data_IF_352382030805
#
_entry.id   IF_352382030805
#
_cell.length_a   1.000
_cell.length_b   1.000
_cell.length_c   1.000
_cell.angle_alpha   90.00
_cell.angle_beta   90.00
_cell.angle_gamma   90.00
#
_symmetry.space_group_name_H-M   'P 1'
#
loop_
_entity.id
_entity.type
_entity.pdbx_description
1 polymer ?
#
# COMPACT_ATOMS: atom_id res chain seq x y z
N UNK A 1 9.81 8.12 21.79
CA UNK A 1 9.74 8.96 20.70
C UNK A 1 8.16 7.84 19.84
N UNK A 2 7.14 8.77 18.96
CA UNK A 2 6.23 7.93 18.69
C UNK A 2 6.88 7.30 17.19
N UNK A 3 6.06 6.24 16.77
CA UNK A 3 6.74 5.80 15.69
C UNK A 3 5.81 6.58 14.18
N UNK A 4 6.74 6.67 13.26
CA UNK A 4 6.43 7.19 11.90
C UNK A 4 5.95 6.13 10.95
N UNK A 5 4.72 6.49 10.36
CA UNK A 5 4.14 5.41 9.69
C UNK A 5 3.66 6.18 8.13
N UNK A 6 4.58 5.82 7.14
CA UNK A 6 3.97 5.94 5.95
C UNK A 6 2.32 5.35 5.40
N UNK A 7 0.99 5.63 4.81
CA UNK A 7 0.04 4.30 4.68
C UNK A 7 0.01 5.13 3.43
N UNK A 8 -0.12 4.19 2.44
CA UNK A 8 -0.92 4.46 0.96
C UNK A 8 -1.80 3.65 0.52
N UNK A 9 -3.11 4.57 -0.04
CA UNK A 9 -4.27 4.30 -0.06
C UNK A 9 -5.25 4.63 1.01
N UNK A 10 -5.00 5.67 1.61
CA UNK A 10 -5.68 5.61 2.76
C UNK A 10 -6.77 6.47 2.49
N UNK A 11 -7.15 7.02 1.12
CA UNK A 11 -8.72 7.50 0.58
C UNK A 11 -9.59 6.10 0.24
N UNK A 12 -8.79 5.17 0.19
CA UNK A 12 -9.64 3.81 -0.18
C UNK A 12 -10.40 2.98 0.64
N UNK A 13 -11.28 2.02 0.36
CA UNK A 13 -12.16 0.99 1.40
C UNK A 13 -11.28 1.26 2.45
N UNK A 14 -10.50 -0.08 2.15
CA UNK A 14 -9.56 -0.56 3.35
C UNK A 14 -8.25 -0.07 4.14
N UNK A 15 -7.90 1.36 3.00
CA UNK A 15 -6.72 2.31 3.65
C UNK A 15 -7.35 3.22 4.91
N UNK A 16 -9.18 3.70 4.59
CA UNK A 16 -9.41 4.12 5.44
C UNK A 16 -9.95 4.09 6.86
N UNK A 17 -10.00 2.19 6.53
CA UNK A 17 -10.55 1.93 8.23
C UNK A 17 -8.87 2.08 8.75
N UNK A 18 -7.48 1.94 7.85
CA UNK A 18 -5.94 1.70 8.70
C UNK A 18 -6.07 2.89 9.19
N UNK A 19 -6.47 3.87 8.22
CA UNK A 19 -6.00 4.88 8.92
C UNK A 19 -6.58 6.03 10.12
N UNK A 20 -8.24 5.35 10.20
CA UNK A 20 -8.84 5.67 11.37
C UNK A 20 -8.32 4.63 12.78
N UNK A 21 -7.91 3.99 12.54
CA UNK A 21 -7.10 3.06 13.88
C UNK A 21 -5.59 3.77 14.06
N UNK A 22 -5.11 3.80 12.89
CA UNK A 22 -3.68 4.65 13.09
C UNK A 22 -3.50 6.15 13.95
N UNK A 23 -4.39 6.82 13.32
CA UNK A 23 -5.02 8.05 13.88
C UNK A 23 -5.60 7.91 15.89
N UNK A 24 -5.68 7.06 15.83
CA UNK A 24 -6.23 6.48 17.27
C UNK A 24 -5.42 6.15 18.31
N UNK A 25 -4.28 5.63 17.78
CA UNK A 25 -3.13 5.70 18.56
C UNK A 25 -0.98 6.71 18.24
N UNK A 26 -0.86 6.98 19.04
CA UNK A 26 0.47 7.69 19.42
C UNK A 26 1.12 7.09 18.21
N UNK A 27 0.77 7.42 17.01
CA UNK A 27 1.79 7.65 15.92
C UNK A 27 1.44 9.25 14.99
N UNK A 28 2.91 9.23 13.89
CA UNK A 28 3.28 10.16 13.35
C UNK A 28 2.50 9.36 11.63
N UNK A 29 2.02 10.38 10.94
CA UNK A 29 1.54 10.10 9.58
C UNK A 29 2.09 10.63 8.69
N UNK A 30 2.65 9.85 7.55
CA UNK A 30 2.66 10.48 6.46
C UNK A 30 2.01 9.75 5.48
N UNK A 31 0.50 10.15 5.10
CA UNK A 31 -0.26 9.84 4.22
C UNK A 31 -0.06 10.20 2.69
N UNK A 32 0.20 9.10 1.50
CA UNK A 32 0.34 9.41 0.01
C UNK A 32 -0.97 8.82 -0.79
N UNK A 33 -1.13 10.35 -0.96
CA UNK A 33 -2.93 10.90 -2.05
C UNK A 33 -2.63 10.60 -3.14
N UNK A 34 -3.35 10.46 -4.44
CA UNK A 34 -3.33 10.93 -5.86
C UNK A 34 -3.45 12.27 -5.85
N UNK A 35 -2.63 13.06 -6.47
CA UNK A 35 -2.63 14.48 -6.84
C UNK A 35 -4.29 15.14 -7.66
N UNK A 36 -5.38 16.07 -7.24
CA UNK A 36 -6.04 16.56 -7.75
C UNK A 36 -7.07 16.06 -6.78
N UNK A 37 -7.09 14.97 -5.81
CA UNK A 37 -8.21 14.26 -4.68
C UNK A 37 -8.00 15.41 -3.68
N UNK A 38 -8.57 15.77 -3.26
CA UNK A 38 -9.40 16.43 -1.66
C UNK A 38 -9.45 15.37 -1.01
N UNK A 39 -8.62 15.26 0.43
CA UNK A 39 -8.84 14.83 1.37
C UNK A 39 -8.69 14.99 3.10
N UNK A 40 -9.94 15.31 3.83
CA UNK A 40 -9.96 15.63 5.08
C UNK A 40 -9.00 15.04 5.80
N UNK A 41 -8.46 13.94 5.36
CA UNK A 41 -7.18 12.98 6.11
C UNK A 41 -6.16 14.41 6.72
N UNK A 42 -6.12 15.67 5.73
CA UNK A 42 -4.65 16.36 5.82
C UNK A 42 -5.01 17.34 6.98
N UNK A 43 -6.60 16.79 7.23
CA UNK A 43 -6.29 18.15 8.58
C UNK A 43 -6.76 17.28 10.13
N UNK A 44 -6.39 15.99 9.81
CA UNK A 44 -5.97 14.99 11.41
C UNK A 44 -5.10 15.66 12.04
N UNK A 45 -4.79 15.50 13.21
CA UNK A 45 -3.41 16.24 13.48
C UNK A 45 -2.35 15.34 13.86
N UNK A 46 -3.16 13.60 13.91
CA UNK A 46 -1.77 12.83 13.28
C UNK A 46 -0.91 12.56 12.16
N UNK A 47 -1.43 13.65 11.20
CA UNK A 47 -0.65 13.62 10.03
C UNK A 47 0.08 14.78 9.77
N UNK A 48 1.16 14.18 9.63
CA UNK A 48 2.10 15.20 9.73
C UNK A 48 2.39 15.62 8.13
N UNK A 49 2.79 14.78 6.97
CA UNK A 49 3.27 15.05 5.81
C UNK A 49 2.07 14.22 4.82
N UNK A 50 1.78 14.65 3.81
CA UNK A 50 1.22 14.52 2.90
C UNK A 50 2.25 14.50 1.35
N UNK A 51 2.20 13.55 0.83
CA UNK A 51 2.65 13.06 -0.21
C UNK A 51 1.62 12.95 -1.09
N UNK A 52 2.15 13.33 -2.39
CA UNK A 52 1.01 13.85 -3.08
C UNK A 52 1.58 13.57 -4.63
N UNK A 53 0.84 12.92 -5.98
CA UNK A 53 2.02 11.97 -6.45
C UNK A 53 0.26 11.91 -7.25
N UNK A 54 0.28 11.89 -9.01
CA UNK A 54 -0.27 11.61 -10.24
C UNK A 54 -0.66 9.97 -9.97
N UNK A 55 0.75 9.63 -10.07
CA UNK A 55 0.93 7.94 -9.95
C UNK A 55 2.17 7.63 -8.67
N UNK A 56 1.66 6.60 -7.83
CA UNK A 56 2.95 6.48 -7.00
C UNK A 56 3.26 5.28 -7.89
N UNK A 57 3.10 4.38 -8.63
CA UNK A 57 3.28 3.43 -9.26
C UNK A 57 4.46 3.71 -9.90
N UNK A 58 4.64 4.54 -10.56
CA UNK A 58 5.54 5.20 -11.51
C UNK A 58 6.99 5.82 -11.35
N UNK A 59 6.65 5.81 -9.41
CA UNK A 59 8.06 6.22 -8.99
C UNK A 59 8.96 5.25 -8.52
N UNK A 60 10.27 5.37 -9.40
CA UNK A 60 11.36 5.16 -8.51
C UNK A 60 12.16 4.45 -7.27
N UNK A 61 12.48 3.80 -7.07
CA UNK A 61 13.41 3.07 -5.62
C UNK A 61 14.40 4.11 -5.24
N UNK A 62 14.55 5.56 -5.99
CA UNK A 62 15.61 6.33 -5.16
C UNK A 62 14.55 7.26 -5.16
N UNK A 63 13.76 7.46 -5.45
CA UNK A 63 12.34 8.70 -5.16
C UNK A 63 11.51 8.30 -3.55
N UNK A 64 11.65 6.98 -3.74
CA UNK A 64 10.79 6.51 -2.16
C UNK A 64 11.78 6.37 -1.23
N UNK A 65 13.46 5.88 -1.65
CA UNK A 65 14.23 6.11 -0.33
C UNK A 65 14.34 7.59 0.01
N UNK A 66 14.22 8.37 -0.77
CA UNK A 66 14.45 9.81 -0.35
C UNK A 66 12.92 10.56 0.73
N UNK A 67 11.87 9.70 0.24
CA UNK A 67 10.59 9.75 0.61
C UNK A 67 10.22 9.29 1.84
N UNK A 68 10.95 8.54 2.04
CA UNK A 68 10.90 7.36 3.31
C UNK A 68 11.81 7.44 4.35
N UNK A 69 12.42 8.58 3.97
CA UNK A 69 13.85 9.09 5.11
C UNK A 69 13.02 9.37 6.58
N UNK A 70 13.38 8.41 7.61
CA UNK A 70 12.86 8.90 8.56
C UNK A 70 11.52 8.19 9.16
N UNK A 71 11.16 7.10 8.60
CA UNK A 71 9.84 6.39 8.28
C UNK A 71 10.33 5.26 8.50
N UNK A 72 9.35 4.55 9.83
CA UNK A 72 9.92 3.28 10.65
C UNK A 72 9.36 1.84 9.85
N UNK A 73 7.83 2.44 9.42
CA UNK A 73 7.03 1.64 8.74
C UNK A 73 6.32 1.92 7.49
N UNK A 74 5.77 1.32 6.68
CA UNK A 74 5.11 1.56 5.58
C UNK A 74 3.90 0.46 5.57
N UNK A 75 2.46 1.23 5.23
CA UNK A 75 1.88 -0.08 5.13
C UNK A 75 0.96 0.48 3.62
N UNK A 76 1.46 -0.57 2.96
CA UNK A 76 0.72 -0.05 1.04
C UNK A 76 -0.53 -0.88 0.80
N UNK A 77 -1.59 0.06 1.24
CA UNK A 77 -2.93 -0.11 0.83
C UNK A 77 -3.53 0.00 -0.37
N UNK A 78 -2.34 0.53 -1.23
CA UNK A 78 -2.66 1.09 -2.72
C UNK A 78 -2.84 -0.04 -3.81
N UNK A 79 -3.91 0.08 -4.34
CA UNK A 79 -3.70 -0.76 -5.90
C UNK A 79 -4.60 0.18 -6.78
N UNK A 80 -4.87 -1.08 -7.95
CA UNK A 80 -5.39 -0.74 -8.46
C UNK A 80 -6.79 -1.32 -9.04
N UNK A 81 -8.14 -1.02 -8.08
CA UNK A 81 -9.46 -1.86 -7.41
C UNK A 81 -10.73 -0.91 -8.26
N UNK A 82 -10.56 -0.80 -9.92
CA UNK A 82 -11.54 -0.46 -10.34
C UNK A 82 -12.54 -1.82 -10.46
N UNK A 83 -13.78 -1.46 -9.69
CA UNK A 83 -15.00 -2.24 -9.73
C UNK A 83 -15.46 -3.05 -11.33
N UNK A 84 -14.90 -4.32 -11.35
CA UNK A 84 -15.45 -4.97 -13.19
C UNK A 84 -14.34 -5.16 -13.96
N UNK A 85 -13.13 -4.34 -13.36
CA UNK A 85 -12.20 -4.15 -14.74
C UNK A 85 -11.02 -5.17 -13.79
N UNK A 86 -10.46 -4.83 -12.62
CA UNK A 86 -9.19 -5.08 -11.55
C UNK A 86 -8.82 -6.31 -11.98
N UNK A 87 -9.45 -7.40 -11.89
CA UNK A 87 -8.65 -8.73 -11.95
C UNK A 87 -8.35 -9.05 -13.31
N UNK A 88 -8.30 -8.79 -14.24
CA UNK A 88 -7.73 -9.22 -15.49
C UNK A 88 -7.04 -7.76 -16.20
N UNK A 89 -6.75 -6.39 -15.43
CA UNK A 89 -6.27 -5.01 -15.81
C UNK A 89 -4.94 -5.48 -15.85
N UNK A 90 -4.04 -5.12 -17.20
CA UNK A 90 -2.79 -4.79 -17.42
C UNK A 90 -2.22 -4.11 -16.18
N UNK A 91 -2.71 -2.95 -15.67
CA UNK A 91 -2.39 -2.18 -14.49
C UNK A 91 -2.09 -2.86 -13.23
N UNK A 92 -2.49 -4.38 -13.23
CA UNK A 92 -1.78 -5.21 -11.83
C UNK A 92 0.00 -5.21 -12.12
N UNK A 93 0.35 -4.80 -13.62
CA UNK A 93 1.52 -5.40 -13.41
C UNK A 93 2.69 -3.89 -13.32
N UNK A 94 1.71 -2.62 -13.62
CA UNK A 94 2.33 -1.42 -13.09
C UNK A 94 2.58 -1.27 -11.31
N UNK A 95 1.27 -1.91 -10.87
CA UNK A 95 1.14 -1.37 -9.26
C UNK A 95 2.16 -2.62 -8.62
N UNK A 96 2.75 -3.87 -9.45
CA UNK A 96 3.35 -4.79 -8.64
C UNK A 96 4.77 -4.06 -9.49
N UNK A 97 5.19 -3.49 -10.29
CA UNK A 97 6.37 -2.86 -10.29
C UNK A 97 6.48 -1.92 -9.31
N UNK A 98 6.02 -1.01 -9.32
CA UNK A 98 5.60 0.48 -8.37
C UNK A 98 5.74 -0.20 -6.80
N UNK A 99 5.22 -1.28 -6.57
CA UNK A 99 5.35 -1.81 -5.09
C UNK A 99 6.94 -1.99 -4.60
N UNK A 100 7.60 -3.13 -5.95
CA UNK A 100 8.67 -3.23 -5.94
C UNK A 100 9.92 -2.42 -5.61
N UNK A 101 9.35 -1.56 -6.53
CA UNK A 101 10.50 -0.43 -6.26
C UNK A 101 10.20 0.38 -4.97
N UNK A 102 8.92 0.85 -4.53
CA UNK A 102 8.75 1.50 -2.75
C UNK A 102 9.16 0.39 -2.03
N UNK A 103 9.52 -0.96 -2.06
CA UNK A 103 10.00 -1.58 -1.33
C UNK A 103 11.22 -1.58 -1.31
N UNK A 104 11.79 -1.59 -2.28
CA UNK A 104 13.67 -1.32 -2.71
C UNK A 104 14.16 0.20 -1.56
N UNK A 105 13.13 0.99 -2.14
CA UNK A 105 13.00 2.25 -1.74
C UNK A 105 12.74 2.36 0.10
N UNK A 106 12.31 1.71 0.95
CA UNK A 106 12.37 1.38 1.90
C UNK A 106 13.41 1.22 2.55
N UNK A 107 13.73 -0.31 2.25
CA UNK A 107 14.80 -0.98 1.95
C UNK A 107 16.37 0.06 2.38
N UNK A 108 16.23 1.09 0.96
CA UNK A 108 17.85 1.93 1.15
C UNK A 108 17.36 3.00 2.39
N UNK A 109 16.40 3.64 2.74
CA UNK A 109 15.50 4.59 3.45
C UNK A 109 15.96 3.93 5.00
N UNK A 110 15.92 2.62 5.11
CA UNK A 110 16.21 1.56 6.74
C UNK A 110 14.57 1.64 7.40
N UNK A 111 13.68 1.54 6.81
CA UNK A 111 12.35 0.64 7.11
C UNK A 111 12.53 -0.20 7.97
N UNK A 112 11.81 -0.52 8.83
CA UNK A 112 11.84 -1.48 9.54
C UNK A 112 10.66 -2.20 9.20
N UNK A 113 9.89 -1.88 9.40
CA UNK A 113 8.42 -2.59 8.33
C UNK A 113 7.66 -2.32 7.39
N UNK A 114 7.67 -3.04 6.01
CA UNK A 114 7.06 -2.94 5.21
C UNK A 114 5.97 -4.05 5.37
N UNK A 115 4.36 -3.66 5.51
CA UNK A 115 3.19 -4.37 5.10
C UNK A 115 2.88 -3.94 4.03
N UNK A 116 2.32 -5.16 3.18
CA UNK A 116 1.58 -4.84 2.39
C UNK A 116 0.09 -5.59 2.23
N UNK A 117 -0.85 -5.25 1.47
CA UNK A 117 -2.48 -5.44 1.89
C UNK A 117 -2.42 -6.60 0.52
N UNK A 118 -2.39 -7.74 1.06
CA UNK A 118 -2.69 -8.92 0.34
C UNK A 118 -4.21 -9.55 -0.55
N UNK A 119 -4.62 -10.34 -0.90
CA UNK A 119 -6.07 -11.12 -1.21
C UNK A 119 -6.49 -12.19 -1.03
N UNK A 120 -7.47 -13.03 -0.40
CA UNK A 120 -7.93 -14.01 -0.70
C UNK A 120 -7.37 -14.85 -2.01
N UNK A 121 -7.67 -14.02 -3.52
CA UNK A 121 -7.46 -14.51 -4.99
C UNK A 121 -5.69 -15.36 -4.84
N UNK A 122 -5.30 -15.04 -3.99
CA UNK A 122 -3.63 -15.88 -3.87
C UNK A 122 -3.61 -17.01 -3.63
N UNK A 123 -4.75 -17.58 -3.13
CA UNK A 123 -5.09 -18.61 -2.38
C UNK A 123 -5.73 -19.51 -3.37
N UNK A 124 -5.39 -20.89 -3.44
CA UNK A 124 -6.32 -22.09 -3.84
C UNK A 124 -7.58 -21.52 -2.94
N UNK A 125 -8.86 -21.56 -4.13
CA UNK A 125 -9.93 -21.08 -3.62
C UNK A 125 -11.14 -22.11 -3.43
N UNK A 126 -10.43 -23.47 -4.02
CA UNK A 126 -11.51 -24.63 -3.89
C UNK A 126 -11.36 -25.46 -2.67
N UNK A 127 -10.36 -24.67 -1.76
CA UNK A 127 -10.63 -25.27 -0.30
C UNK A 127 -11.55 -24.62 0.64
N UNK A 128 -12.43 -24.00 0.04
CA UNK A 128 -13.47 -23.44 0.47
C UNK A 128 -13.19 -22.51 1.93
N UNK A 129 -12.95 -22.72 3.26
CA UNK A 129 -12.06 -21.95 4.22
C UNK A 129 -10.75 -21.78 3.93
N UNK A 130 -9.99 -20.46 3.79
CA UNK A 130 -8.94 -20.30 3.84
C UNK A 130 -7.96 -19.80 5.02
N UNK A 131 -7.04 -20.39 5.13
CA UNK A 131 -5.63 -20.04 6.05
C UNK A 131 -4.64 -19.46 5.42
N UNK A 132 -3.62 -19.06 6.35
CA UNK A 132 -2.20 -18.93 6.02
C UNK A 132 -1.45 -20.00 5.19
N UNK A 133 -1.71 -21.34 5.62
CA UNK A 133 -1.35 -22.53 5.02
C UNK A 133 -1.86 -22.96 3.89
N UNK A 134 -3.22 -22.44 3.50
CA UNK A 134 -3.98 -22.71 1.98
C UNK A 134 -2.49 -22.67 1.41
N UNK A 135 -2.62 -23.09 0.33
CA UNK A 135 -1.47 -23.65 -0.95
C UNK A 135 -1.97 -21.95 -2.10
N UNK A 136 -0.79 -21.29 -2.71
CA UNK A 136 -1.33 -20.20 -3.39
C UNK A 136 -1.30 -20.82 -4.60
N UNK A 137 -2.55 -20.42 -5.80
CA UNK A 137 -2.86 -20.96 -6.46
C UNK A 137 -3.55 -19.72 -7.08
N UNK A 138 -2.42 -18.57 -7.72
CA UNK A 138 -3.54 -17.08 -7.94
C UNK A 138 -3.32 -17.36 -9.69
N UNK A 139 -4.81 -17.41 -9.67
CA UNK A 139 -5.39 -16.96 -11.44
C UNK A 139 -5.37 -16.19 -11.88
N UNK A 140 -6.02 -15.15 -11.82
CA UNK A 140 -6.16 -13.73 -12.56
C UNK A 140 -4.43 -13.06 -12.58
N UNK A 141 -3.98 -12.17 -13.30
CA UNK A 141 -3.14 -10.86 -12.91
C UNK A 141 -3.12 -10.25 -11.76
N UNK A 142 -3.97 -10.27 -11.39
CA UNK A 142 -4.45 -9.27 -10.27
C UNK A 142 -3.72 -10.31 -9.06
N UNK A 143 -4.89 -11.29 -8.71
CA UNK A 143 -3.80 -12.35 -7.69
C UNK A 143 -2.31 -12.98 -8.27
N UNK A 144 -1.87 -12.97 -9.01
CA UNK A 144 -0.70 -13.13 -9.68
C UNK A 144 -0.04 -11.82 -8.77
N UNK A 145 0.21 -10.87 -9.69
CA UNK A 145 0.70 -9.68 -9.46
C UNK A 145 0.76 -9.53 -7.79
N UNK A 146 -0.65 -9.69 -6.69
CA UNK A 146 -0.30 -9.15 -5.64
C UNK A 146 0.11 -10.45 -4.59
N UNK A 147 0.10 -11.79 -5.06
CA UNK A 147 0.84 -12.85 -4.57
C UNK A 147 2.38 -12.26 -4.63
N UNK A 148 2.62 -11.63 -5.55
CA UNK A 148 4.25 -11.82 -6.15
C UNK A 148 4.79 -10.28 -5.16
N UNK A 149 3.98 -9.39 -4.66
CA UNK A 149 4.19 -8.03 -3.89
C UNK A 149 4.66 -8.84 -2.18
#
# INVERSE_FOLDING_TARGET
>A
MSKRVLLTGATGFVGRQVFRQLAAHDVRLTVAVREGKQSSLEENPSVDTVIRSPDLFAKTAEWWSNALHGIDTVIHCAWYAEPGLYLQSPKNLDCLQGTLNMAKGASRAGVRRFAGVGTCFEYDLSHGMLSVETPLKPLPPYAGAKAAT
#
